data_IF_730324510215
#
_entry.id   IF_730324510215
#
_cell.length_a   1.000
_cell.length_b   1.000
_cell.length_c   1.000
_cell.angle_alpha   90.00
_cell.angle_beta   90.00
_cell.angle_gamma   90.00
#
_symmetry.space_group_name_H-M   'P 1'
#
loop_
_entity.id
_entity.type
_entity.pdbx_description
1 polymer ?
#
# COMPACT_ATOMS: atom_id res chain seq x y z
N UNK A 1 -11.64 5.30 -9.37
CA UNK A 1 -10.32 5.96 -9.27
C UNK A 1 -8.86 5.43 -9.77
N UNK A 2 -8.77 4.75 -9.10
CA UNK A 2 -7.03 3.67 -9.93
C UNK A 2 -7.26 3.81 -11.42
N UNK A 3 -8.24 3.50 -12.19
CA UNK A 3 -8.28 3.09 -13.59
C UNK A 3 -7.88 4.75 -14.60
N UNK A 4 -8.43 5.67 -13.86
CA UNK A 4 -8.21 7.05 -14.72
C UNK A 4 -7.03 7.83 -14.24
N UNK A 5 -6.50 7.27 -13.03
CA UNK A 5 -5.06 7.67 -12.58
C UNK A 5 -4.06 6.59 -13.26
N UNK A 6 -4.10 5.39 -13.60
CA UNK A 6 -3.11 4.55 -14.52
C UNK A 6 -3.22 5.59 -15.88
N UNK A 7 -4.25 5.31 -16.73
CA UNK A 7 -4.13 6.23 -17.78
C UNK A 7 -3.69 7.82 -17.90
N UNK A 8 -3.88 8.88 -17.05
CA UNK A 8 -3.07 9.90 -16.95
C UNK A 8 -1.91 9.68 -16.64
N UNK A 9 -1.12 8.83 -15.79
CA UNK A 9 0.45 8.51 -15.48
C UNK A 9 0.74 7.65 -17.13
N UNK A 10 0.01 7.10 -17.30
CA UNK A 10 0.54 6.56 -18.43
C UNK A 10 0.67 6.93 -20.61
N UNK A 11 -0.13 8.33 -20.42
CA UNK A 11 -0.19 8.86 -21.39
C UNK A 11 0.70 9.63 -20.88
N UNK A 12 1.44 9.93 -19.54
CA UNK A 12 2.75 11.17 -19.39
C UNK A 12 4.14 10.03 -19.76
N UNK A 13 4.15 8.81 -20.06
CA UNK A 13 4.87 7.97 -19.77
C UNK A 13 5.46 7.18 -18.51
N UNK A 14 4.95 7.66 -17.11
CA UNK A 14 5.06 7.51 -16.17
C UNK A 14 4.47 6.06 -15.36
N UNK A 15 4.43 4.61 -16.45
CA UNK A 15 4.59 3.70 -15.99
C UNK A 15 5.36 2.71 -16.42
N UNK A 16 5.95 2.03 -15.45
CA UNK A 16 6.61 1.01 -15.87
C UNK A 16 6.20 -0.68 -16.10
N UNK A 17 5.32 -0.80 -17.26
CA UNK A 17 4.70 -2.26 -17.36
C UNK A 17 5.61 -3.31 -16.98
N UNK A 18 6.85 -3.32 -17.29
CA UNK A 18 7.73 -4.32 -16.84
C UNK A 18 7.76 -4.73 -15.87
N UNK A 19 7.76 -3.60 -14.59
CA UNK A 19 7.87 -3.55 -13.27
C UNK A 19 6.76 -3.99 -12.52
N UNK A 20 5.70 -3.36 -13.32
CA UNK A 20 4.48 -3.36 -12.73
C UNK A 20 3.63 -4.94 -13.01
N UNK A 21 4.04 -5.80 -14.25
CA UNK A 21 3.59 -7.09 -14.66
C UNK A 21 4.29 -8.03 -13.61
N UNK A 22 5.65 -7.96 -12.84
CA UNK A 22 6.35 -8.56 -12.35
C UNK A 22 5.77 -8.83 -10.97
N UNK A 23 5.52 -7.40 -10.39
CA UNK A 23 4.96 -7.08 -9.36
C UNK A 23 3.49 -7.68 -9.27
N UNK A 24 2.85 -7.24 -10.30
CA UNK A 24 1.12 -7.82 -10.42
C UNK A 24 1.11 -9.46 -10.21
N UNK A 25 1.91 -10.22 -10.57
CA UNK A 25 1.95 -11.56 -10.83
C UNK A 25 2.34 -12.53 -9.12
N UNK A 26 3.17 -11.68 -8.08
CA UNK A 26 3.32 -11.61 -7.15
C UNK A 26 2.49 -11.35 -6.65
N UNK A 27 1.85 -10.24 -6.75
CA UNK A 27 0.76 -9.79 -6.08
C UNK A 27 -0.22 -10.23 -6.21
N UNK A 28 -0.91 -11.03 -7.09
CA UNK A 28 -1.98 -11.82 -7.57
C UNK A 28 -1.50 -12.76 -6.82
N UNK A 29 -0.92 -13.99 -7.06
CA UNK A 29 -0.30 -15.12 -5.94
C UNK A 29 -0.55 -14.71 -4.67
N UNK A 30 0.28 -13.27 -4.13
CA UNK A 30 -0.06 -13.60 -2.64
C UNK A 30 -1.22 -12.94 -2.00
N UNK A 31 -1.75 -12.70 -3.21
CA UNK A 31 -3.44 -11.79 -2.72
C UNK A 31 -4.45 -13.90 -2.72
N UNK A 32 -4.35 -14.15 -3.54
CA UNK A 32 -4.94 -15.45 -3.15
C UNK A 32 -3.93 -16.06 -2.29
N UNK A 33 -3.12 -16.59 -1.68
CA UNK A 33 -2.22 -17.18 -0.37
C UNK A 33 -3.10 -16.20 0.48
N UNK A 34 -3.07 -15.03 0.37
CA UNK A 34 -3.86 -13.79 1.82
C UNK A 34 -5.17 -14.09 1.59
N UNK A 35 -6.20 -14.53 1.05
CA UNK A 35 -7.39 -14.94 1.27
C UNK A 35 -7.36 -16.46 1.73
N UNK A 36 -7.22 -17.36 1.45
CA UNK A 36 -6.71 -18.85 2.31
C UNK A 36 -6.35 -18.31 3.38
N UNK A 37 -5.34 -17.61 4.06
CA UNK A 37 -4.69 -17.26 5.43
C UNK A 37 -6.07 -16.89 5.82
N UNK A 38 -6.62 -15.62 5.85
CA UNK A 38 -8.06 -15.12 6.14
C UNK A 38 -9.37 -15.96 6.59
N UNK A 39 -9.32 -17.04 5.73
CA UNK A 39 -10.10 -17.76 5.94
C UNK A 39 -9.58 -18.73 7.21
N UNK A 40 -8.77 -19.29 7.43
CA UNK A 40 -8.03 -19.89 8.02
C UNK A 40 -7.91 -19.21 9.50
N UNK A 41 -7.22 -17.95 9.44
CA UNK A 41 -7.43 -17.45 10.95
C UNK A 41 -9.11 -16.83 11.13
N UNK A 42 -9.98 -16.77 10.27
CA UNK A 42 -11.45 -16.59 10.42
C UNK A 42 -11.89 -18.10 11.18
N UNK A 43 -11.30 -18.84 10.76
CA UNK A 43 -11.85 -20.38 11.64
C UNK A 43 -11.28 -20.56 13.30
N UNK A 44 -9.71 -19.85 13.11
CA UNK A 44 -9.50 -20.18 14.67
C UNK A 44 -9.89 -19.09 15.51
N UNK A 45 -11.10 -17.60 14.89
CA UNK A 45 -11.31 -16.95 15.88
C UNK A 45 -10.15 -15.91 16.03
N UNK A 46 -9.26 -15.73 15.44
CA UNK A 46 -7.64 -14.49 15.46
C UNK A 46 -7.91 -13.65 14.54
N UNK A 47 -8.74 -13.60 13.64
CA UNK A 47 -8.78 -12.97 12.45
C UNK A 47 -8.54 -11.57 12.73
N UNK A 48 -8.74 -10.74 13.58
CA UNK A 48 -9.15 -9.52 14.20
C UNK A 48 -8.00 -9.14 14.69
N UNK A 49 -7.05 -9.80 15.57
CA UNK A 49 -6.05 -9.65 16.13
C UNK A 49 -4.93 -9.60 15.39
N UNK A 50 -5.10 -10.51 14.15
CA UNK A 50 -4.18 -10.37 13.51
C UNK A 50 -3.90 -9.23 12.26
N UNK A 51 -5.55 -8.92 11.94
CA UNK A 51 -5.75 -7.38 11.17
C UNK A 51 -5.22 -6.73 11.72
N UNK A 52 -5.27 -5.91 12.98
CA UNK A 52 -5.20 -4.97 14.05
C UNK A 52 -3.58 -4.76 14.39
N UNK A 53 -3.36 -6.22 14.66
CA UNK A 53 -1.92 -5.97 14.43
C UNK A 53 -0.85 -5.63 13.24
N UNK A 54 -1.45 -6.20 12.38
CA UNK A 54 -0.82 -6.10 10.89
C UNK A 54 -0.98 -4.25 10.69
N UNK A 55 -2.00 -4.02 10.91
CA UNK A 55 -2.46 -2.77 11.03
C UNK A 55 -1.46 -1.70 11.56
N UNK A 56 -1.40 -2.09 13.08
CA UNK A 56 -0.38 -1.05 14.55
C UNK A 56 0.95 -1.30 13.69
N UNK A 57 1.70 -2.43 13.14
CA UNK A 57 3.03 -2.61 12.98
C UNK A 57 3.25 -1.84 11.37
N UNK A 58 2.46 -2.06 10.60
CA UNK A 58 2.61 -1.62 9.09
C UNK A 58 2.62 0.60 9.15
N UNK A 59 1.40 0.84 9.64
CA UNK A 59 0.98 1.96 9.85
C UNK A 59 2.23 2.86 10.70
N UNK A 60 2.39 2.51 11.79
CA UNK A 60 3.58 3.01 12.55
C UNK A 60 4.98 3.21 11.27
N UNK A 61 5.49 2.09 11.02
CA UNK A 61 6.62 1.81 10.24
C UNK A 61 6.73 3.11 9.22
N UNK A 62 5.49 2.61 8.19
CA UNK A 62 5.15 3.86 7.26
C UNK A 62 4.95 5.30 7.54
N UNK A 63 4.14 5.56 9.00
CA UNK A 63 3.96 6.79 9.17
C UNK A 63 5.30 7.34 10.14
N UNK A 64 6.23 6.39 10.44
CA UNK A 64 7.03 6.82 10.76
C UNK A 64 8.31 7.56 10.06
N UNK A 65 8.36 6.40 9.08
CA UNK A 65 8.75 6.78 7.97
C UNK A 65 8.93 8.07 7.01
N UNK A 66 7.51 8.37 6.79
CA UNK A 66 7.52 9.45 6.23
C UNK A 66 7.00 10.58 7.44
N UNK A 67 7.12 10.60 8.41
CA UNK A 67 7.20 11.56 9.37
C UNK A 67 8.54 12.03 9.14
N UNK A 68 9.63 11.26 9.49
CA UNK A 68 10.98 11.52 9.42
C UNK A 68 11.81 11.95 8.03
N UNK A 69 11.07 11.51 7.18
CA UNK A 69 11.52 12.44 6.05
C UNK A 69 10.73 13.67 5.36
N UNK A 70 9.18 13.71 6.07
CA UNK A 70 8.91 14.97 5.60
C UNK A 70 9.12 16.56 6.90
N UNK A 71 10.05 15.98 7.92
CA UNK A 71 10.53 16.83 9.06
C UNK A 71 12.13 17.16 8.59
N UNK A 72 12.74 15.90 7.98
CA UNK A 72 13.76 16.14 7.46
C UNK A 72 14.19 17.28 6.56
N UNK A 73 12.75 17.03 5.14
CA UNK A 73 12.79 17.87 4.38
C UNK A 73 12.42 19.33 5.10
N UNK A 74 11.63 19.72 5.42
CA UNK A 74 11.34 21.47 6.19
C UNK A 74 12.24 21.78 6.94
N UNK A 75 13.01 20.90 7.79
CA UNK A 75 14.40 21.75 8.64
C UNK A 75 15.99 21.98 7.71
N UNK A 76 15.75 20.81 6.66
CA UNK A 76 17.22 21.58 5.17
C UNK A 76 16.51 22.42 4.94
N UNK A 77 15.06 22.61 4.49
CA UNK A 77 14.79 23.69 3.89
C UNK A 77 14.95 24.90 4.52
N UNK A 78 14.70 24.89 5.93
CA UNK A 78 14.70 26.06 6.86
C UNK A 78 16.43 26.41 7.05
N UNK A 79 17.37 25.21 6.52
CA UNK A 79 18.93 25.79 6.97
C UNK A 79 19.36 26.02 5.52
N UNK A 80 18.65 26.01 4.09
CA UNK A 80 19.22 26.87 3.09
C UNK A 80 20.12 25.57 2.61
N UNK A 81 19.81 24.42 2.47
CA UNK A 81 20.87 23.66 2.34
C UNK A 81 19.45 23.15 1.10
N UNK A 82 19.72 22.99 0.18
CA UNK A 82 19.23 22.31 -1.64
C UNK A 82 19.69 21.01 -1.29
N UNK A 83 19.14 20.03 -0.96
CA UNK A 83 19.21 18.77 -0.95
C UNK A 83 19.19 18.14 -2.37
N UNK A 84 19.90 17.73 -3.08
CA UNK A 84 20.36 16.75 -4.29
C UNK A 84 19.87 15.23 -3.83
N UNK A 85 18.59 15.15 -3.55
CA UNK A 85 18.34 13.48 -3.21
C UNK A 85 19.60 12.35 -3.82
N UNK A 86 20.31 11.84 -3.41
CA UNK A 86 21.16 10.87 -3.08
C UNK A 86 20.17 10.02 -2.99
N UNK A 87 20.31 9.04 -4.15
CA UNK A 87 19.33 8.00 -4.46
C UNK A 87 19.90 7.19 -3.40
N UNK A 88 19.65 6.49 -2.44
CA UNK A 88 20.43 5.74 -1.88
C UNK A 88 20.71 4.26 -2.16
N UNK A 89 21.93 3.92 -2.94
CA UNK A 89 22.16 2.48 -3.93
C UNK A 89 22.29 1.79 -2.63
N UNK A 90 21.29 1.06 -2.23
CA UNK A 90 21.12 -0.25 -1.83
C UNK A 90 22.04 -1.71 -2.55
N UNK A 91 23.53 -1.72 -1.96
CA UNK A 91 24.51 -2.19 -2.94
C UNK A 91 23.94 -4.10 -2.12
N UNK A 92 23.27 -3.88 -1.12
CA UNK A 92 22.88 -5.77 -0.78
C UNK A 92 22.04 -6.43 -1.57
N UNK A 93 21.54 -5.82 -2.71
CA UNK A 93 20.75 -6.94 -3.80
C UNK A 93 21.32 -7.35 -4.72
N UNK A 94 22.61 -7.39 -5.15
CA UNK A 94 23.19 -7.50 -5.87
C UNK A 94 23.60 -9.26 -5.98
N UNK A 95 23.68 -10.00 -5.32
CA UNK A 95 23.78 -11.13 -5.23
C UNK A 95 22.60 -12.09 -6.00
N UNK A 96 21.62 -12.25 -6.35
CA UNK A 96 20.37 -12.78 -6.38
C UNK A 96 20.61 -12.93 -8.31
N UNK A 97 20.43 -14.46 -8.44
CA UNK A 97 19.90 -14.36 -9.97
C UNK A 97 19.19 -13.98 -10.67
N UNK A 98 18.75 -13.97 -11.91
CA UNK A 98 17.96 -13.69 -12.84
C UNK A 98 17.73 -12.18 -13.10
N UNK A 99 19.13 -11.45 -13.06
CA UNK A 99 18.79 -10.63 -13.36
C UNK A 99 18.61 -9.69 -14.30
N UNK A 100 17.31 -8.91 -14.12
CA UNK A 100 16.80 -8.04 -15.16
C UNK A 100 17.04 -6.59 -15.48
N UNK A 101 16.48 -6.14 -16.46
CA UNK A 101 16.88 -4.78 -16.61
C UNK A 101 16.02 -4.03 -17.23
N UNK A 102 14.98 -3.25 -15.91
CA UNK A 102 14.59 -2.27 -15.98
C UNK A 102 14.41 -0.81 -16.43
N UNK A 103 14.18 -0.93 -18.24
CA UNK A 103 14.66 0.38 -18.63
C UNK A 103 14.07 1.61 -18.64
N UNK A 104 12.84 1.46 -18.18
CA UNK A 104 12.32 2.81 -17.54
C UNK A 104 12.20 3.27 -16.32
N UNK A 105 12.65 2.44 -15.31
CA UNK A 105 13.12 2.38 -13.70
C UNK A 105 14.52 2.68 -13.89
N UNK A 106 15.22 2.35 -15.00
CA UNK A 106 16.88 2.87 -14.87
C UNK A 106 17.42 1.50 -13.58
N UNK A 107 16.51 0.38 -13.40
CA UNK A 107 17.24 -0.54 -12.34
C UNK A 107 17.85 -2.10 -12.95
N UNK A 108 18.53 -2.65 -12.78
CA UNK A 108 19.09 -3.66 -13.05
C UNK A 108 19.26 -4.58 -12.15
N UNK A 109 17.83 -5.21 -11.64
CA UNK A 109 17.96 -5.96 -10.38
C UNK A 109 16.96 -7.30 -10.58
N UNK A 110 16.96 -8.12 -9.75
CA UNK A 110 17.07 -9.51 -9.99
C UNK A 110 15.68 -9.22 -9.79
N UNK A 111 14.89 -10.47 -11.09
CA UNK A 111 13.24 -10.17 -11.40
C UNK A 111 12.45 -10.89 -9.68
N UNK A 112 13.32 -11.71 -9.00
CA UNK A 112 12.49 -12.37 -7.52
C UNK A 112 12.40 -11.43 -6.25
N UNK A 113 13.12 -10.44 -6.10
CA UNK A 113 12.77 -9.67 -5.43
C UNK A 113 11.49 -8.75 -5.68
N UNK A 114 10.96 -8.24 -6.41
CA UNK A 114 9.56 -7.73 -7.34
C UNK A 114 8.57 -8.36 -7.05
N UNK A 115 8.70 -9.81 -7.54
CA UNK A 115 8.07 -10.87 -7.32
C UNK A 115 7.84 -11.09 -6.09
N UNK A 116 9.03 -11.50 -4.90
CA UNK A 116 8.60 -11.19 -3.53
C UNK A 116 8.00 -10.05 -2.64
N UNK A 117 8.56 -9.40 -2.89
CA UNK A 117 7.37 -7.92 -2.82
C UNK A 117 6.24 -7.72 -2.80
N UNK A 118 5.99 -8.62 -4.17
CA UNK A 118 4.71 -8.32 -4.76
C UNK A 118 3.54 -9.53 -4.07
N UNK A 119 4.31 -10.88 -3.82
CA UNK A 119 3.74 -11.84 -2.97
C UNK A 119 3.28 -10.99 -1.51
N UNK A 120 4.04 -10.55 -0.61
CA UNK A 120 3.57 -10.23 0.74
C UNK A 120 2.79 -9.05 0.41
N UNK A 121 2.72 -7.93 -0.46
CA UNK A 121 2.19 -6.46 -0.53
C UNK A 121 0.93 -7.48 -0.54
N UNK A 122 1.01 -8.82 -1.20
CA UNK A 122 -0.76 -9.24 -1.63
C UNK A 122 -0.99 -9.98 -0.77
N UNK A 123 -0.47 -10.39 -0.02
CA UNK A 123 -0.78 -11.09 1.05
C UNK A 123 -1.38 -10.33 1.96
N UNK A 124 -0.93 -9.40 2.26
CA UNK A 124 -1.32 -7.89 3.28
C UNK A 124 -2.74 -7.15 2.56
N UNK A 125 -2.03 -6.96 1.43
CA UNK A 125 -3.61 -6.26 0.87
C UNK A 125 -4.71 -7.01 1.03
N UNK A 126 -5.06 -8.57 0.71
CA UNK A 126 -5.86 -9.35 1.52
C UNK A 126 -6.48 -9.34 2.49
N UNK A 127 -5.72 -9.04 3.44
CA UNK A 127 -5.55 -9.75 4.90
C UNK A 127 -6.19 -8.61 5.49
N UNK A 128 -5.64 -7.30 4.82
CA UNK A 128 -5.82 -5.95 5.10
C UNK A 128 -7.07 -5.26 4.70
N UNK A 129 -7.34 -5.48 3.77
CA UNK A 129 -8.71 -5.06 2.59
C UNK A 129 -8.12 -3.58 2.03
N UNK A 130 -6.84 -3.04 2.26
CA UNK A 130 -6.39 -1.72 1.83
C UNK A 130 -6.31 -1.85 0.18
N UNK A 131 -5.98 -2.55 -0.27
CA UNK A 131 -6.05 -3.10 -1.90
C UNK A 131 -3.80 -2.95 -2.36
N UNK A 132 -3.17 -3.05 -0.99
CA UNK A 132 -1.81 -2.95 -1.20
C UNK A 132 -1.21 -1.94 -1.65
N UNK A 133 -2.16 -0.81 -2.03
CA UNK A 133 -1.71 0.77 -2.61
C UNK A 133 -0.47 1.29 -1.30
N UNK A 134 -1.28 1.23 -0.43
CA UNK A 134 -0.56 1.95 0.63
C UNK A 134 0.92 1.82 1.17
N UNK A 135 1.13 0.15 0.54
CA UNK A 135 2.60 -1.01 1.23
C UNK A 135 3.44 -0.87 0.15
N UNK A 136 2.64 -0.74 -1.18
CA UNK A 136 3.30 -0.97 -2.61
C UNK A 136 4.35 -0.12 -2.90
N UNK A 137 3.95 1.47 -2.55
CA UNK A 137 4.52 2.63 -2.79
C UNK A 137 5.72 2.68 -2.07
N UNK A 138 5.64 2.47 -0.71
CA UNK A 138 6.87 3.18 -0.31
C UNK A 138 8.03 1.56 -0.08
N UNK A 139 7.10 0.85 -0.63
CA UNK A 139 8.20 -0.94 -0.47
C UNK A 139 8.74 -0.85 -2.01
N UNK A 140 8.46 0.16 -3.47
CA UNK A 140 8.66 0.34 -4.25
C UNK A 140 9.69 1.10 -4.42
N UNK A 141 9.99 2.37 -3.50
CA UNK A 141 10.57 3.36 -3.33
C UNK A 141 11.93 3.22 -2.48
N UNK A 142 11.74 2.59 -1.77
CA UNK A 142 12.85 1.82 -0.12
C UNK A 142 13.23 0.79 -0.47
N UNK A 143 12.69 -0.12 -1.04
CA UNK A 143 13.62 -2.07 -1.14
C UNK A 143 14.21 -1.97 -2.76
N UNK A 144 13.09 -1.18 -3.94
CA UNK A 144 13.47 -1.27 -5.47
C UNK A 144 14.15 -0.10 -5.59
N UNK A 145 14.09 1.02 -5.07
CA UNK A 145 14.60 2.01 -5.46
C UNK A 145 14.48 2.81 -6.63
N UNK A 146 13.15 2.73 -6.92
CA UNK A 146 12.35 3.11 -7.67
C UNK A 146 12.31 4.53 -7.66
N UNK A 147 12.45 5.60 -8.69
CA UNK A 147 12.28 6.79 -8.98
C UNK A 147 10.95 7.02 -8.52
N UNK A 148 10.31 8.01 -7.65
CA UNK A 148 8.54 8.29 -7.50
C UNK A 148 7.82 8.58 -8.63
N UNK A 149 8.08 9.29 -9.32
CA UNK A 149 7.25 9.92 -10.57
C UNK A 149 7.07 8.16 -11.48
N UNK A 150 7.80 7.19 -11.12
CA UNK A 150 7.02 5.97 -11.90
C UNK A 150 6.44 5.41 -11.09
N UNK A 151 6.64 5.53 -9.96
CA UNK A 151 6.53 4.50 -8.25
C UNK A 151 4.75 4.59 -8.36
N UNK A 152 4.32 5.95 -8.60
CA UNK A 152 2.69 6.29 -8.66
C UNK A 152 1.90 5.16 -9.85
N UNK A 153 2.00 5.46 -10.93
CA UNK A 153 1.75 5.43 -12.13
C UNK A 153 1.69 3.33 -12.06
N UNK A 154 2.91 3.15 -11.94
CA UNK A 154 3.12 1.25 -11.72
C UNK A 154 2.59 0.66 -10.95
N UNK A 155 2.33 1.31 -9.45
CA UNK A 155 1.16 0.89 -8.19
C UNK A 155 -0.06 0.61 -8.64
N UNK A 156 -0.30 2.18 -9.37
CA UNK A 156 -1.89 2.28 -9.42
C UNK A 156 -2.02 1.13 -10.17
N UNK A 157 -1.03 0.93 -11.27
CA UNK A 157 -1.44 -0.58 -12.76
C UNK A 157 -1.58 -1.88 -11.83
N UNK A 158 -0.59 -1.78 -10.57
CA UNK A 158 -0.89 -2.89 -9.96
C UNK A 158 -1.94 -3.35 -9.34
N UNK A 159 -2.46 -2.18 -8.34
CA UNK A 159 -3.73 -2.13 -7.34
C UNK A 159 -4.76 -2.59 -8.01
N UNK A 160 -4.84 -2.57 -9.17
CA UNK A 160 -6.44 -2.22 -10.08
C UNK A 160 -6.35 -4.33 -9.74
N UNK A 161 -5.44 -4.78 -10.33
CA UNK A 161 -5.69 -6.22 -10.68
C UNK A 161 -5.44 -6.95 -9.34
N UNK A 162 -4.77 -7.24 -8.37
CA UNK A 162 -5.13 -7.06 -7.06
C UNK A 162 -5.93 -6.91 -6.52
N UNK A 163 -6.42 -5.90 -6.44
CA UNK A 163 -8.20 -5.81 -5.70
C UNK A 163 -8.59 -5.93 -6.69
N UNK A 164 -9.14 -6.22 -8.15
CA UNK A 164 -10.23 -7.27 -8.12
C UNK A 164 -9.93 -8.78 -7.98
N UNK A 165 -8.63 -9.21 -7.83
CA UNK A 165 -8.66 -10.78 -7.64
C UNK A 165 -9.06 -10.60 -6.18
N UNK A 166 -8.50 -9.89 -5.45
CA UNK A 166 -9.06 -9.92 -4.28
C UNK A 166 -10.83 -10.11 -3.47
N UNK A 167 -11.23 -9.39 -4.06
CA UNK A 167 -12.52 -9.02 -4.21
C UNK A 167 -13.20 -10.32 -4.89
N UNK A 168 -12.68 -10.60 -5.90
CA UNK A 168 -13.58 -12.23 -6.43
C UNK A 168 -13.04 -12.82 -5.91
N UNK A 169 -12.29 -13.24 -5.08
CA UNK A 169 -12.17 -14.13 -4.24
C UNK A 169 -12.79 -14.40 -2.82
N UNK A 170 -13.01 -12.71 -2.07
CA UNK A 170 -13.92 -12.82 -1.16
C UNK A 170 -15.10 -12.98 -1.30
N UNK A 171 -15.50 -12.35 -2.44
CA UNK A 171 -17.00 -12.43 -2.44
C UNK A 171 -17.29 -14.07 -3.49
N UNK A 172 -15.95 -15.03 -3.78
CA UNK A 172 -17.23 -15.85 -3.74
C UNK A 172 -16.67 -16.75 -3.07
N UNK A 173 -16.04 -17.23 -1.55
CA UNK A 173 -15.43 -17.86 -0.82
C UNK A 173 -16.09 -17.24 0.54
N UNK A 174 -16.15 -15.76 0.64
CA UNK A 174 -16.54 -15.90 2.42
C UNK A 174 -18.26 -14.98 1.86
N UNK A 175 -18.42 -14.45 0.93
CA UNK A 175 -19.87 -13.66 0.55
C UNK A 175 -19.81 -12.51 1.52
N UNK A 176 -18.57 -11.87 1.74
CA UNK A 176 -18.31 -10.49 2.65
C UNK A 176 -18.70 -9.47 1.82
N UNK A 177 -18.85 -9.74 0.41
CA UNK A 177 -18.69 -8.21 -0.34
C UNK A 177 -20.79 -7.90 -0.61
N UNK A 178 -20.87 -6.57 0.05
CA UNK A 178 -22.10 -5.88 0.01
C UNK A 178 -22.02 -4.88 -0.74
N UNK A 179 -22.96 -5.48 -2.04
CA UNK A 179 -22.76 -4.40 -3.57
C UNK A 179 -23.08 -2.73 -3.28
N UNK A 180 -24.78 -3.32 -2.15
CA UNK A 180 -24.84 -1.51 -2.04
C UNK A 180 -23.89 -0.85 -1.44
N UNK A 181 -23.38 -1.46 -0.37
CA UNK A 181 -21.91 -0.83 0.24
C UNK A 181 -21.14 -0.24 -0.81
N UNK A 182 -20.66 -1.12 -1.20
CA UNK A 182 -19.70 -0.99 -2.00
C UNK A 182 -19.75 0.49 -2.99
N UNK A 183 -21.40 0.35 -3.88
CA UNK A 183 -21.84 1.51 -4.48
C UNK A 183 -21.29 2.19 -3.86
N UNK A 184 -21.81 3.08 -2.78
CA UNK A 184 -22.00 3.79 -2.25
C UNK A 184 -20.42 4.45 -1.66
N UNK A 185 -19.56 3.44 -1.36
CA UNK A 185 -18.43 3.81 -0.93
C UNK A 185 -17.55 4.55 -1.94
N UNK A 186 -17.88 4.01 -3.26
CA UNK A 186 -17.44 4.33 -4.67
C UNK A 186 -17.81 5.43 -4.47
N UNK A 187 -18.99 5.63 -4.89
CA UNK A 187 -19.46 7.27 -5.09
C UNK A 187 -18.81 8.34 -4.52
N UNK A 188 -18.65 7.96 -3.10
CA UNK A 188 -18.40 8.78 -2.06
C UNK A 188 -16.66 8.90 -2.43
N UNK A 189 -15.78 7.71 -2.87
CA UNK A 189 -14.11 7.97 -3.19
C UNK A 189 -14.33 9.04 -4.27
N UNK A 190 -15.13 8.91 -5.64
CA UNK A 190 -14.96 9.50 -6.09
C UNK A 190 -15.26 11.04 -6.32
N UNK A 191 -15.76 11.37 -5.47
CA UNK A 191 -16.19 12.90 -5.07
C UNK A 191 -14.97 12.99 -3.82
N UNK A 192 -14.84 12.43 -3.34
CA UNK A 192 -13.56 12.88 -2.19
C UNK A 192 -12.05 13.29 -3.10
N UNK A 193 -11.71 11.85 -4.08
CA UNK A 193 -10.95 12.52 -5.00
C UNK A 193 -11.04 13.49 -5.52
N UNK A 194 -11.68 13.92 -6.58
CA UNK A 194 -11.88 15.74 -6.97
C UNK A 194 -11.87 16.71 -5.92
N UNK A 195 -12.45 16.60 -4.87
CA UNK A 195 -12.55 17.26 -3.67
C UNK A 195 -11.17 17.78 -3.04
N UNK A 196 -10.34 16.25 -2.92
CA UNK A 196 -8.68 16.33 -2.27
C UNK A 196 -7.97 16.81 -3.29
N UNK A 197 -8.04 16.74 -4.66
CA UNK A 197 -7.09 17.02 -5.83
C UNK A 197 -6.95 18.73 -6.19
N UNK A 198 -8.24 19.43 -5.98
CA UNK A 198 -8.33 20.50 -5.29
C UNK A 198 -7.18 21.18 -4.37
N UNK A 199 -7.20 20.58 -2.91
CA UNK A 199 -6.51 20.99 -2.18
C UNK A 199 -5.06 20.70 -2.08
N UNK A 200 -4.43 19.43 -2.98
CA UNK A 200 -2.94 19.18 -3.26
C UNK A 200 -2.68 20.44 -4.12
N UNK A 201 -3.31 21.11 -5.09
CA UNK A 201 -2.86 22.08 -5.69
C UNK A 201 -2.77 23.88 -5.18
N UNK A 202 -3.16 23.83 -3.77
CA UNK A 202 -3.07 24.88 -2.64
C UNK A 202 -1.59 24.95 -1.72
N UNK A 203 -1.77 23.41 -1.43
CA UNK A 203 -0.55 23.00 -0.15
C UNK A 203 0.86 22.08 -0.74
N UNK A 204 1.77 22.74 -0.43
CA UNK A 204 2.77 22.70 -1.14
C UNK A 204 2.94 20.88 -0.48
N UNK A 205 3.58 20.25 -1.32
CA UNK A 205 3.66 18.65 -1.05
C UNK A 205 4.23 18.18 0.26
N UNK A 206 5.10 18.80 0.73
CA UNK A 206 5.36 18.29 1.87
C UNK A 206 4.55 18.60 3.11
N UNK A 207 4.04 19.62 3.08
CA UNK A 207 3.33 19.89 4.23
C UNK A 207 1.85 18.82 4.16
N UNK A 208 1.71 18.45 2.72
CA UNK A 208 0.08 17.47 2.62
C UNK A 208 1.12 16.05 3.25
N UNK A 209 2.27 15.91 3.07
CA UNK A 209 3.24 14.75 3.26
C UNK A 209 3.05 14.30 4.74
N UNK A 210 3.26 15.42 5.43
CA UNK A 210 3.06 15.68 7.02
C UNK A 210 1.71 15.41 7.71
N UNK A 211 0.69 15.95 7.36
CA UNK A 211 -0.47 15.91 7.21
C UNK A 211 -0.90 14.35 7.64
N UNK A 212 -0.24 13.85 6.36
CA UNK A 212 -0.93 12.65 6.22
C UNK A 212 0.39 11.78 7.22
N UNK A 213 0.99 11.85 7.58
CA UNK A 213 2.23 11.04 8.27
C UNK A 213 1.91 10.76 10.37
N UNK A 214 1.12 12.58 9.86
CA UNK A 214 0.56 12.60 11.50
C UNK A 214 -0.08 11.62 11.57
N UNK A 215 -1.82 11.90 10.58
CA UNK A 215 -2.82 10.95 10.79
C UNK A 215 -2.67 9.63 10.73
N UNK A 216 -1.43 8.91 9.87
CA UNK A 216 -1.44 7.86 10.16
C UNK A 216 -1.17 7.02 11.59
N UNK A 217 0.34 7.71 12.00
CA UNK A 217 0.30 7.53 13.10
C UNK A 217 -0.77 7.92 14.04
N UNK A 218 -1.55 8.68 14.35
CA UNK A 218 -2.84 8.83 15.21
C UNK A 218 -3.49 7.67 15.05
N UNK A 219 -3.60 7.35 13.84
CA UNK A 219 -4.63 6.01 13.77
C UNK A 219 -3.84 5.15 14.39
N UNK A 220 -2.89 4.67 13.88
CA UNK A 220 -2.20 3.67 14.28
C UNK A 220 -1.76 3.59 15.67
N UNK A 221 -1.44 4.75 17.07
CA UNK A 221 -1.35 4.20 17.83
C UNK A 221 -3.17 4.58 18.39
N UNK A 222 -4.40 4.71 18.05
CA UNK A 222 -5.39 4.35 18.36
C UNK A 222 -5.40 2.98 18.35
N UNK A 223 -5.25 1.87 17.46
CA UNK A 223 -5.84 0.79 16.93
C UNK A 223 -4.49 0.30 18.12
N UNK A 224 -3.61 0.96 18.17
CA UNK A 224 -2.44 0.24 19.01
C UNK A 224 -3.77 0.33 20.76
N UNK A 225 -3.80 1.35 21.05
CA UNK A 225 -4.46 1.15 22.25
C UNK A 225 -5.91 0.54 22.42
N UNK A 226 -6.72 0.26 20.96
CA UNK A 226 -7.55 -0.70 20.92
C UNK A 226 -6.96 -2.31 21.22
N UNK A 227 -6.03 -2.40 20.90
CA UNK A 227 -5.06 -3.77 21.18
C UNK A 227 -4.74 -4.13 22.54
N UNK A 228 -4.43 -3.46 23.24
CA UNK A 228 -3.89 -3.47 24.55
C UNK A 228 -5.60 -3.51 25.54
N UNK A 229 -6.14 -2.52 25.38
CA UNK A 229 -7.38 -2.42 26.12
C UNK A 229 -8.19 -3.30 26.00
N UNK A 230 -9.06 -4.45 27.15
CA UNK A 230 -9.89 -4.98 27.38
C UNK A 230 -10.35 -4.66 26.45
N UNK A 231 -11.14 -5.13 25.56
CA UNK A 231 -12.82 -5.56 24.63
C UNK A 231 -13.63 -5.11 26.31
N UNK A 232 -14.68 -3.69 26.38
CA UNK A 232 -15.54 -3.77 27.11
C UNK A 232 -16.83 -4.56 27.20
N UNK A 233 -16.67 -5.40 25.81
CA UNK A 233 -17.78 -6.22 25.92
C UNK A 233 -17.23 -8.10 25.65
N UNK A 234 -17.12 -8.90 26.97
CA UNK A 234 -16.02 -10.00 27.09
C UNK A 234 -17.44 -10.57 26.68
N UNK A 235 -18.61 -10.50 25.88
CA UNK A 235 -19.48 -11.83 25.60
C UNK A 235 -19.71 -11.25 23.91
N UNK A 236 -19.32 -11.53 22.81
CA UNK A 236 -20.23 -11.63 21.85
C UNK A 236 -20.43 -12.89 21.23
N UNK A 237 -21.90 -13.27 21.58
CA UNK A 237 -22.13 -14.71 21.15
C UNK A 237 -22.58 -14.49 19.59
N UNK A 238 -21.76 -15.02 18.54
CA UNK A 238 -21.49 -15.71 17.87
C UNK A 238 -22.91 -16.57 17.48
N UNK A 239 -24.30 -16.19 17.22
CA UNK A 239 -25.65 -17.02 16.68
C UNK A 239 -24.71 -17.53 14.98
N UNK A 240 -24.29 -18.96 15.34
CA UNK A 240 -24.32 -19.28 14.28
C UNK A 240 -25.93 -20.09 13.42
N UNK A 241 -26.24 -18.82 12.33
CA UNK A 241 -27.43 -19.97 11.66
C UNK A 241 -26.91 -20.57 10.29
#
# INVERSE_FOLDING_TARGET
>A
PSVSGVLSHWKRGNVDFKMGTVLLLGGVVGSSIGVVIFNFLGKIGQLDLVIKSSYVVFLTLIGSLMLSESLNLILRKRKGKVSRGKLHQHNWLHGLPFKTRFRKSKLYISILLPVFIGIIVGILAALMGIGGGFIIVPAMIYLLGMPTSLVVGTSLFQIIFVAANTTILQASQNQTVDIVLASILLLGSVVGVQVGSRFTNILKGEYLRLILSTLIILVSLKLLTDLITIPSDIFSVIISR
#
